data_IF_108853020607
#
_entry.id   IF_108853020607
#
_cell.length_a   1.000
_cell.length_b   1.000
_cell.length_c   1.000
_cell.angle_alpha   90.00
_cell.angle_beta   90.00
_cell.angle_gamma   90.00
#
_symmetry.space_group_name_H-M   'P 1'
#
loop_
_entity.id
_entity.type
_entity.pdbx_description
1 polymer ?
#
# COMPACT_ATOMS: atom_id res chain seq x y z
N UNK A 1 -32.58 -13.54 3.07
CA UNK A 1 -31.79 -13.34 2.16
C UNK A 1 -30.81 -12.10 2.23
N UNK A 2 -29.64 -11.90 3.13
CA UNK A 2 -29.05 -10.75 3.14
C UNK A 2 -28.02 -11.05 3.63
N UNK A 3 -26.88 -11.06 2.52
CA UNK A 3 -25.86 -11.81 2.51
C UNK A 3 -25.24 -11.48 1.03
N UNK A 4 -24.69 -10.25 1.24
CA UNK A 4 -23.59 -9.49 0.50
C UNK A 4 -23.82 -8.42 0.27
N UNK A 5 -23.18 -6.85 0.94
CA UNK A 5 -22.98 -5.74 0.40
C UNK A 5 -22.29 -5.61 -0.76
N UNK A 6 -22.72 -5.74 -2.02
CA UNK A 6 -22.10 -5.99 -3.17
C UNK A 6 -21.15 -4.28 -3.43
N UNK A 7 -20.55 -4.74 -4.33
CA UNK A 7 -19.50 -3.61 -4.94
C UNK A 7 -20.81 -2.13 -5.56
N UNK A 8 -21.86 -2.83 -5.49
CA UNK A 8 -23.08 -1.87 -6.20
C UNK A 8 -23.89 -1.04 -4.53
N UNK A 9 -24.03 -2.11 -3.96
CA UNK A 9 -24.25 -1.18 -2.37
C UNK A 9 -23.88 -0.27 -2.12
N UNK A 10 -22.23 -0.64 -1.59
CA UNK A 10 -21.18 0.08 -1.12
C UNK A 10 -20.84 1.13 -2.02
N UNK A 11 -20.98 1.79 -3.63
CA UNK A 11 -21.24 2.71 -4.63
C UNK A 11 -22.59 3.54 -4.16
N UNK A 12 -23.86 2.79 -3.84
CA UNK A 12 -25.02 3.60 -3.99
C UNK A 12 -25.00 4.44 -1.93
N UNK A 13 -24.09 3.91 -1.36
CA UNK A 13 -23.82 3.93 0.28
C UNK A 13 -23.14 5.70 -0.06
N UNK A 14 -21.82 5.30 -0.85
CA UNK A 14 -20.80 6.29 -0.99
C UNK A 14 -21.28 7.33 -2.15
N UNK A 15 -22.38 7.44 -2.81
CA UNK A 15 -22.55 8.13 -3.55
C UNK A 15 -23.56 8.97 -2.33
N UNK A 16 -24.11 8.59 -1.56
CA UNK A 16 -25.08 9.32 -1.01
C UNK A 16 -24.51 9.99 0.12
N UNK A 17 -23.01 9.66 0.26
CA UNK A 17 -22.22 10.40 1.40
C UNK A 17 -21.58 11.27 0.57
N UNK A 18 -21.37 11.17 -0.73
CA UNK A 18 -21.13 12.27 -1.71
C UNK A 18 -21.67 13.59 -1.60
N UNK A 19 -22.73 13.53 -2.33
CA UNK A 19 -23.93 13.93 -2.21
C UNK A 19 -23.61 15.26 -0.86
N UNK A 20 -23.80 14.67 0.24
CA UNK A 20 -24.29 15.50 1.49
C UNK A 20 -22.62 16.49 1.57
N UNK A 21 -20.91 15.62 1.54
CA UNK A 21 -20.50 16.00 1.41
C UNK A 21 -19.78 16.79 0.85
N UNK A 22 -19.73 16.06 -0.70
CA UNK A 22 -19.36 16.73 -1.85
C UNK A 22 -18.06 15.80 -2.66
N UNK A 23 -17.99 15.68 -3.75
CA UNK A 23 -17.08 14.64 -4.36
C UNK A 23 -15.50 15.25 -3.94
N UNK A 24 -15.74 16.64 -4.02
CA UNK A 24 -14.03 17.20 -3.85
C UNK A 24 -13.86 17.05 -2.36
N UNK A 25 -14.24 16.36 -1.18
CA UNK A 25 -14.02 16.12 -0.26
C UNK A 25 -13.01 15.23 0.44
N UNK A 26 -13.46 13.92 -0.46
CA UNK A 26 -12.72 12.93 -0.58
C UNK A 26 -11.11 12.55 -0.61
N UNK A 27 -11.23 13.88 -2.13
CA UNK A 27 -8.99 13.79 -2.38
C UNK A 27 -8.62 14.68 -1.02
N UNK A 28 -9.56 16.32 -0.78
CA UNK A 28 -8.97 16.82 0.46
C UNK A 28 -8.52 15.45 1.45
N UNK A 29 -9.46 15.40 2.37
CA UNK A 29 -9.33 14.09 3.13
C UNK A 29 -8.15 13.03 2.61
N UNK A 30 -8.46 12.92 2.15
CA UNK A 30 -7.14 11.34 0.95
C UNK A 30 -5.96 11.93 1.31
N UNK A 31 -5.51 13.46 1.06
CA UNK A 31 -4.52 13.99 0.73
C UNK A 31 -3.90 13.97 1.92
N UNK A 32 -4.47 14.42 2.97
CA UNK A 32 -4.60 15.23 4.86
C UNK A 32 -3.86 13.59 5.33
N UNK A 33 -4.79 13.02 5.38
CA UNK A 33 -4.48 11.20 5.94
C UNK A 33 -3.61 10.65 5.07
N UNK A 34 -3.21 10.63 3.78
CA UNK A 34 -2.16 10.23 3.33
C UNK A 34 -0.63 10.88 3.90
N UNK A 35 -0.34 12.24 4.32
CA UNK A 35 0.35 12.80 4.71
C UNK A 35 0.50 12.56 5.80
N UNK A 36 -0.62 11.84 7.20
CA UNK A 36 -0.15 11.91 8.26
C UNK A 36 0.57 10.50 8.62
N UNK A 37 -0.67 9.58 7.51
CA UNK A 37 0.00 7.93 7.58
C UNK A 37 1.71 8.53 7.38
N UNK A 38 2.51 8.61 6.00
CA UNK A 38 3.64 9.06 5.27
C UNK A 38 4.57 9.28 6.48
N UNK A 39 4.19 10.46 7.25
CA UNK A 39 5.13 11.25 8.52
C UNK A 39 5.22 9.78 9.66
N UNK A 40 4.18 9.17 9.95
CA UNK A 40 3.68 8.46 11.05
C UNK A 40 4.71 6.88 10.94
N UNK A 41 4.32 6.32 9.78
CA UNK A 41 5.68 5.84 8.63
C UNK A 41 6.72 5.56 8.83
N UNK A 42 7.17 7.01 8.22
CA UNK A 42 8.35 7.48 8.87
C UNK A 42 9.03 7.16 10.17
N UNK A 43 8.19 8.38 11.20
CA UNK A 43 8.80 8.14 12.63
C UNK A 43 8.79 7.00 13.30
N UNK A 44 8.11 6.00 13.18
CA UNK A 44 7.64 4.48 13.53
C UNK A 44 9.37 3.74 12.79
N UNK A 45 9.61 4.00 12.12
CA UNK A 45 10.42 3.64 10.81
C UNK A 45 11.44 4.41 11.80
N UNK A 46 11.91 5.07 11.98
CA UNK A 46 13.30 5.84 13.16
C UNK A 46 13.10 5.40 14.08
N UNK A 47 12.04 5.43 15.25
CA UNK A 47 11.96 4.58 16.22
C UNK A 47 12.15 3.30 16.09
N UNK A 48 11.81 2.60 15.19
CA UNK A 48 12.17 1.05 14.86
C UNK A 48 13.93 0.50 14.75
N UNK A 49 14.61 1.61 13.70
CA UNK A 49 15.66 1.60 13.44
C UNK A 49 16.44 1.94 14.73
N UNK A 50 16.06 2.88 15.62
CA UNK A 50 16.90 3.49 16.76
C UNK A 50 16.76 2.49 17.95
N UNK A 51 15.93 1.63 17.91
CA UNK A 51 15.75 0.64 19.31
C UNK A 51 16.23 -0.79 18.86
N UNK A 52 16.44 -0.72 17.08
CA UNK A 52 17.38 -1.51 16.95
C UNK A 52 18.85 -1.82 16.84
N UNK A 53 19.13 -0.17 16.71
CA UNK A 53 20.46 -0.07 17.07
C UNK A 53 20.98 -0.42 18.39
N UNK A 54 20.02 -0.20 19.46
CA UNK A 54 20.29 -0.20 20.81
C UNK A 54 20.08 -2.02 21.03
N UNK A 55 19.66 -3.22 20.22
CA UNK A 55 19.30 -4.29 20.78
C UNK A 55 20.87 -4.78 19.67
N UNK A 56 21.02 -4.33 18.58
CA UNK A 56 21.59 -5.34 17.74
C UNK A 56 22.52 -4.66 16.92
N UNK A 57 24.45 -4.41 17.74
CA UNK A 57 24.99 -4.11 16.65
C UNK A 57 25.85 -5.18 15.59
N UNK A 58 24.67 -4.88 14.75
CA UNK A 58 25.00 -6.09 13.06
C UNK A 58 24.21 -5.54 12.02
N UNK A 59 25.12 -5.74 10.74
CA UNK A 59 23.74 -5.79 9.49
C UNK A 59 22.89 -4.32 8.96
N UNK A 60 23.81 -3.84 8.84
CA UNK A 60 23.20 -2.85 7.30
C UNK A 60 22.94 -3.51 6.02
N UNK A 61 21.83 -3.36 5.64
CA UNK A 61 21.11 -4.13 3.96
C UNK A 61 20.30 -4.02 3.70
N UNK A 62 19.62 -3.32 2.79
CA UNK A 62 17.74 -3.44 2.43
C UNK A 62 17.21 -2.11 1.77
N UNK A 63 17.68 -1.32 1.09
CA UNK A 63 16.93 -0.32 0.11
C UNK A 63 17.11 -1.03 -1.09
N UNK A 64 16.38 -1.82 -1.00
CA UNK A 64 15.93 -2.68 -2.49
C UNK A 64 14.81 -1.87 -2.91
N UNK A 65 14.87 -0.82 -4.09
CA UNK A 65 13.83 -0.33 -5.09
C UNK A 65 13.64 -1.66 -6.30
N UNK A 66 11.96 -2.04 -5.97
CA UNK A 66 11.58 -2.73 -7.08
C UNK A 66 12.24 -2.81 -8.51
N UNK A 67 13.44 -2.74 -9.26
CA UNK A 67 13.79 -2.97 -10.53
C UNK A 67 12.55 -3.51 -11.22
N UNK A 68 11.99 -2.97 -12.53
CA UNK A 68 10.29 -3.56 -13.00
C UNK A 68 11.25 -4.66 -13.21
N UNK A 69 10.09 -5.73 -14.22
CA UNK A 69 9.79 -6.96 -14.16
C UNK A 69 10.45 -7.34 -15.55
N UNK A 70 11.47 -8.28 -15.37
CA UNK A 70 11.92 -8.62 -16.28
C UNK A 70 10.62 -9.93 -17.00
N UNK A 71 10.12 -9.15 -18.05
CA UNK A 71 9.39 -10.56 -19.03
C UNK A 71 9.94 -11.87 -19.38
N UNK A 72 9.34 -12.94 -18.86
CA UNK A 72 9.61 -14.11 -19.04
C UNK A 72 9.47 -14.54 -20.21
N UNK A 73 10.65 -14.30 -21.08
CA UNK A 73 10.89 -15.37 -22.25
C UNK A 73 10.68 -16.52 -22.02
N UNK A 74 9.45 -17.66 -22.58
CA UNK A 74 10.06 -19.01 -22.48
C UNK A 74 10.85 -19.73 -23.41
N UNK A 75 11.60 -20.00 -22.26
CA UNK A 75 12.91 -21.01 -22.80
C UNK A 75 12.46 -22.23 -23.21
N UNK A 76 12.23 -22.37 -24.43
CA UNK A 76 11.47 -23.64 -24.79
C UNK A 76 12.47 -24.85 -24.83
N UNK A 77 12.36 -25.64 -24.03
CA UNK A 77 13.17 -27.08 -23.43
C UNK A 77 12.96 -27.59 -24.76
N UNK A 78 13.93 -27.92 -25.43
CA UNK A 78 13.96 -29.03 -26.67
C UNK A 78 14.34 -30.53 -26.20
N UNK A 79 13.26 -31.13 -26.41
CA UNK A 79 13.45 -32.59 -26.03
C UNK A 79 14.73 -33.50 -25.89
N UNK A 80 15.74 -33.97 -25.54
CA UNK A 80 17.05 -34.36 -25.65
C UNK A 80 17.22 -35.75 -24.94
N UNK A 81 16.76 -37.02 -25.34
CA UNK A 81 17.31 -38.38 -25.35
C UNK A 81 16.36 -38.98 -23.98
#
# INVERSE_FOLDING_TARGET
>A
MLGRLGTTELLVILGIILIIFGPSKLPEIGKSLGRGIREFKSATKEIKDSINVEVDGSSNEGQAAPKAPKKPEPVEVKPEE
#
